data_IF_435609011860
#
_entry.id   IF_435609011860
#
_cell.length_a   1.000
_cell.length_b   1.000
_cell.length_c   1.000
_cell.angle_alpha   90.00
_cell.angle_beta   90.00
_cell.angle_gamma   90.00
#
_symmetry.space_group_name_H-M   'P 1'
#
loop_
_entity.id
_entity.type
_entity.pdbx_description
1 polymer ?
#
# COMPACT_ATOMS: atom_id res chain seq x y z
N UNK A 1 6.85 2.42 7.86
CA UNK A 1 6.92 4.21 7.86
C UNK A 1 6.39 4.76 6.58
N UNK A 2 5.34 5.52 6.53
CA UNK A 2 5.29 6.60 5.18
C UNK A 2 6.58 6.77 4.24
N UNK A 3 7.59 7.14 4.85
CA UNK A 3 8.84 7.48 4.19
C UNK A 3 9.15 5.87 3.36
N UNK A 4 9.72 5.09 3.57
CA UNK A 4 9.87 3.90 3.33
C UNK A 4 9.01 3.63 2.02
N UNK A 5 7.72 3.84 2.66
CA UNK A 5 6.21 3.15 1.10
C UNK A 5 6.35 4.26 0.25
N UNK A 6 6.88 5.14 0.70
CA UNK A 6 6.79 6.64 -0.81
C UNK A 6 8.51 6.03 -1.56
N UNK A 7 9.29 6.04 -0.97
CA UNK A 7 10.67 5.71 -1.68
C UNK A 7 10.40 3.94 -2.47
N UNK A 8 9.85 2.95 -1.80
CA UNK A 8 9.99 1.80 -2.16
C UNK A 8 9.04 1.53 -3.59
N UNK A 9 8.16 2.59 -3.60
CA UNK A 9 6.85 2.73 -4.61
C UNK A 9 7.84 3.30 -6.16
N UNK A 10 8.27 4.67 -5.41
CA UNK A 10 9.02 5.40 -6.93
C UNK A 10 10.10 4.90 -7.19
N UNK A 11 10.94 4.13 -6.33
CA UNK A 11 11.89 3.38 -6.93
C UNK A 11 11.74 2.24 -7.62
N UNK A 12 10.75 0.93 -7.05
CA UNK A 12 10.36 0.03 -7.52
C UNK A 12 9.43 0.21 -8.57
N UNK A 13 8.38 0.30 -8.30
CA UNK A 13 7.15 -0.29 -8.94
C UNK A 13 6.86 1.12 -10.14
N UNK A 14 7.26 2.08 -9.59
CA UNK A 14 6.70 3.33 -10.56
C UNK A 14 8.26 3.43 -12.08
N UNK A 15 9.43 2.65 -11.74
CA UNK A 15 9.76 2.35 -12.53
C UNK A 15 9.92 1.21 -13.11
N UNK A 16 9.01 0.39 -13.62
CA UNK A 16 8.30 -0.52 -14.28
C UNK A 16 7.62 0.17 -15.61
N UNK A 17 7.90 -0.53 -16.64
CA UNK A 17 6.58 -0.27 -18.00
C UNK A 17 5.36 0.44 -17.60
N UNK A 18 4.87 1.15 -18.30
CA UNK A 18 3.43 1.58 -17.74
C UNK A 18 2.39 0.89 -17.87
N UNK A 19 2.20 -0.05 -19.08
CA UNK A 19 1.80 -1.34 -19.14
C UNK A 19 1.37 -1.96 -18.09
N UNK A 20 2.73 -2.37 -17.16
CA UNK A 20 2.63 -3.18 -16.45
C UNK A 20 1.03 -3.52 -15.49
N UNK A 21 0.89 -4.18 -14.84
CA UNK A 21 -0.69 -4.57 -14.71
C UNK A 21 0.14 -4.61 -12.79
N UNK A 22 -0.97 -3.44 -11.77
CA UNK A 22 -0.73 -3.88 -10.57
C UNK A 22 -1.94 -4.33 -10.22
N UNK A 23 -1.90 -5.47 -9.59
CA UNK A 23 -2.83 -6.44 -9.21
C UNK A 23 -2.80 -5.97 -7.20
N UNK A 24 -3.31 -5.73 -6.50
CA UNK A 24 -3.56 -5.09 -5.05
C UNK A 24 -3.90 -6.03 -4.49
N UNK A 25 -3.32 -6.19 -3.01
CA UNK A 25 -3.47 -7.55 -2.01
C UNK A 25 -4.64 -7.24 -1.36
N UNK A 26 -5.62 -6.04 -1.97
CA UNK A 26 -6.73 -5.62 -1.40
C UNK A 26 -7.36 -4.66 -2.09
N UNK A 27 -8.78 -4.28 -2.63
CA UNK A 27 -9.61 -2.99 -3.30
C UNK A 27 -10.66 -2.69 -2.01
N UNK A 28 -11.15 -1.91 -2.05
CA UNK A 28 -12.62 -1.59 -0.81
C UNK A 28 -12.90 -0.68 -2.09
N UNK A 29 -13.23 -0.38 -3.03
CA UNK A 29 -14.23 -0.31 -4.30
C UNK A 29 -14.67 -0.69 -5.17
N UNK A 30 -14.41 -2.16 -5.59
CA UNK A 30 -14.83 -2.85 -6.21
C UNK A 30 -13.37 -3.26 -7.68
N UNK A 31 -12.82 -2.51 -7.33
CA UNK A 31 -11.63 -2.42 -8.53
C UNK A 31 -10.75 -3.98 -8.49
N UNK A 32 -10.61 -4.61 -9.57
CA UNK A 32 -9.80 -5.81 -9.59
C UNK A 32 -8.05 -5.35 -10.41
N UNK A 33 -7.67 -4.70 -11.25
CA UNK A 33 -6.61 -4.79 -11.15
C UNK A 33 -6.31 -2.94 -11.55
N UNK A 34 -4.87 -2.43 -11.93
CA UNK A 34 -4.84 -0.76 -12.33
C UNK A 34 -3.72 -1.28 -13.35
N UNK A 35 -2.85 -0.17 -14.08
CA UNK A 35 -1.41 -0.21 -14.39
C UNK A 35 -0.54 1.25 -13.72
N UNK A 36 0.67 0.39 -13.62
CA UNK A 36 1.56 1.56 -13.36
C UNK A 36 1.62 2.68 -13.82
N UNK A 37 1.32 3.13 -15.23
CA UNK A 37 0.63 4.25 -15.84
C UNK A 37 -0.15 4.98 -15.06
N UNK A 38 -1.13 4.35 -15.05
CA UNK A 38 -2.52 5.39 -14.07
C UNK A 38 -2.76 5.71 -12.83
N UNK A 39 -1.34 4.64 -12.32
CA UNK A 39 -1.38 5.10 -10.77
C UNK A 39 -0.12 6.26 -10.78
N UNK A 40 0.53 6.10 -11.50
CA UNK A 40 1.77 7.44 -11.61
C UNK A 40 0.97 8.41 -11.84
N UNK A 41 0.10 8.50 -12.47
CA UNK A 41 -0.30 9.35 -13.19
C UNK A 41 -1.78 10.38 -12.36
N UNK A 42 -2.58 8.99 -11.47
CA UNK A 42 -3.67 9.31 -11.40
C UNK A 42 -4.12 8.69 -10.39
N UNK A 43 -2.96 8.04 -9.16
CA UNK A 43 -2.84 7.76 -7.78
C UNK A 43 -3.15 9.47 -6.55
N UNK A 44 -4.12 9.31 -5.81
CA UNK A 44 -4.41 11.05 -4.97
C UNK A 44 -3.44 10.78 -4.14
N UNK A 45 -2.81 9.84 -3.63
CA UNK A 45 -1.93 10.17 -2.68
C UNK A 45 0.14 10.05 -3.30
N UNK A 46 0.42 8.75 -4.15
CA UNK A 46 1.93 8.82 -4.56
C UNK A 46 2.33 9.85 -6.06
N UNK A 47 1.30 10.65 -6.49
CA UNK A 47 1.63 11.94 -7.34
C UNK A 47 1.61 12.94 -6.76
N UNK A 48 1.30 12.51 -5.16
CA UNK A 48 1.97 14.25 -4.48
C UNK A 48 3.51 14.24 -4.55
N UNK A 49 3.83 15.47 -4.24
CA UNK A 49 5.31 15.53 -3.30
C UNK A 49 5.58 14.46 -2.06
N UNK A 50 6.87 13.84 -2.08
CA UNK A 50 7.22 13.15 -0.62
C UNK A 50 6.62 13.46 0.68
N UNK A 51 6.84 15.27 0.88
CA UNK A 51 6.41 15.64 1.85
C UNK A 51 4.69 15.69 2.08
N UNK A 52 4.06 15.87 1.02
CA UNK A 52 2.76 16.31 1.04
C UNK A 52 2.62 14.58 1.22
N UNK A 53 2.19 13.78 0.79
CA UNK A 53 2.56 12.33 0.78
C UNK A 53 2.64 11.93 2.42
N UNK A 54 3.71 12.37 3.15
CA UNK A 54 3.81 11.99 4.59
C UNK A 54 3.32 13.13 5.39
N UNK A 55 2.45 14.16 4.94
CA UNK A 55 1.60 15.13 5.81
C UNK A 55 0.23 14.13 5.90
N UNK A 56 -0.07 13.72 4.76
CA UNK A 56 -1.33 13.29 4.80
C UNK A 56 -1.42 11.91 4.90
N UNK A 57 -0.20 11.45 4.86
CA UNK A 57 -0.36 9.47 5.38
C UNK A 57 -0.30 9.81 7.28
N UNK A 58 0.42 10.49 7.89
CA UNK A 58 0.05 10.96 9.04
C UNK A 58 -1.15 11.43 9.94
N UNK A 59 -1.60 11.80 8.76
CA UNK A 59 -3.12 12.77 9.26
C UNK A 59 -4.30 11.75 9.35
N UNK A 60 -4.42 10.41 8.28
CA UNK A 60 -5.39 9.77 8.25
C UNK A 60 -6.83 9.38 9.41
N UNK A 61 -5.84 9.37 10.83
CA UNK A 61 -6.92 9.01 12.52
C UNK A 61 -7.55 7.82 11.75
N UNK A 62 -7.08 6.84 11.38
CA UNK A 62 -7.27 5.28 11.35
C UNK A 62 -7.77 4.96 12.66
N UNK A 63 -8.72 4.03 12.57
CA UNK A 63 -9.09 3.41 13.83
C UNK A 63 -7.93 2.22 13.75
N UNK A 64 -7.66 1.29 14.70
CA UNK A 64 -6.52 0.14 14.80
C UNK A 64 -7.62 -0.86 14.34
N UNK A 65 -6.38 -1.33 13.09
CA UNK A 65 -7.29 -2.72 12.49
C UNK A 65 -8.09 -3.92 13.43
N UNK A 66 -9.02 -4.02 13.28
CA UNK A 66 -9.68 -5.27 13.79
C UNK A 66 -9.32 -6.21 14.02
N UNK A 67 -8.53 -6.69 13.28
CA UNK A 67 -7.91 -8.17 13.27
C UNK A 67 -6.46 -8.35 13.23
N UNK A 68 -5.66 -7.09 13.96
CA UNK A 68 -4.09 -6.90 14.02
C UNK A 68 -3.78 -7.62 15.57
N UNK A 69 -4.34 -7.95 16.31
CA UNK A 69 -3.85 -8.55 17.34
C UNK A 69 -4.00 -10.09 17.35
N UNK A 70 -4.79 -10.49 16.26
CA UNK A 70 -4.93 -12.13 15.71
C UNK A 70 -3.75 -12.39 14.65
N UNK A 71 -4.16 -11.61 13.82
CA UNK A 71 -3.77 -12.28 12.53
C UNK A 71 -2.37 -11.67 12.56
N UNK A 72 -1.47 -10.97 13.26
CA UNK A 72 -0.02 -11.08 13.07
C UNK A 72 0.55 -12.16 13.67
N UNK A 73 0.20 -12.42 15.09
CA UNK A 73 0.77 -13.28 15.53
C UNK A 73 0.79 -14.70 15.00
N UNK A 74 -0.23 -14.74 14.16
CA UNK A 74 -0.94 -16.16 13.26
C UNK A 74 0.12 -16.42 12.18
N UNK A 75 0.39 -15.13 11.27
CA UNK A 75 1.36 -14.92 10.22
C UNK A 75 2.65 -15.07 10.56
N UNK A 76 3.18 -14.39 12.16
CA UNK A 76 4.61 -14.42 12.33
C UNK A 76 4.91 -15.99 12.38
N UNK A 77 4.06 -17.05 12.56
CA UNK A 77 4.63 -18.38 12.76
C UNK A 77 3.74 -19.05 11.73
N UNK A 78 3.18 -18.05 10.30
CA UNK A 78 3.30 -19.15 9.07
C UNK A 78 1.53 -19.71 9.43
N UNK A 79 1.36 -19.11 10.18
CA UNK A 79 -0.65 -19.31 9.88
C UNK A 79 -0.55 -20.37 11.11
N UNK A 80 0.26 -21.07 11.32
CA UNK A 80 0.30 -22.39 12.75
C UNK A 80 -0.52 -21.72 14.07
N UNK A 81 -1.40 -22.94 14.10
CA UNK A 81 -2.26 -22.82 15.32
C UNK A 81 -1.85 -24.13 16.27
N UNK A 82 -1.21 -23.71 17.47
CA UNK A 82 -1.45 -25.28 18.23
C UNK A 82 -0.01 -25.83 18.41
N UNK A 83 1.14 -25.33 17.70
CA UNK A 83 2.46 -26.00 18.17
C UNK A 83 2.75 -25.63 19.45
#
# INVERSE_FOLDING_TARGET
SANRLYESIHEKIFTLPDECLVYPAHDYLGQTVSTVGEERKFNPRLTKTKEEFLKIMNNLNLPKPNKIDISVPANLVCGLHGV
#
